data_IF_512627807853
#
_entry.id   IF_512627807853
#
_cell.length_a   1.000
_cell.length_b   1.000
_cell.length_c   1.000
_cell.angle_alpha   90.00
_cell.angle_beta   90.00
_cell.angle_gamma   90.00
#
_symmetry.space_group_name_H-M   'P 1'
#
loop_
_entity.id
_entity.type
_entity.pdbx_description
1 polymer ?
#
# COMPACT_ATOMS: atom_id res chain seq x y z
N UNK A 1 -0.52 14.71 -9.28
CA UNK A 1 0.26 14.53 -9.57
C UNK A 1 -0.33 13.30 -9.82
N UNK A 2 0.13 12.51 -11.05
CA UNK A 2 0.43 10.83 -10.95
C UNK A 2 0.87 10.06 -10.13
N UNK A 3 0.12 8.73 -9.40
CA UNK A 3 0.91 8.08 -8.41
C UNK A 3 1.77 7.26 -9.30
N UNK A 4 2.83 6.87 -8.79
CA UNK A 4 3.92 6.12 -9.88
C UNK A 4 4.33 4.76 -9.28
N UNK A 5 3.75 4.48 -7.98
CA UNK A 5 4.08 3.42 -7.32
C UNK A 5 2.71 2.45 -7.54
N UNK A 6 2.79 1.61 -8.09
CA UNK A 6 1.53 0.79 -8.59
C UNK A 6 2.09 -0.56 -8.36
N UNK A 7 1.55 -1.81 -8.14
CA UNK A 7 1.46 -2.89 -8.01
C UNK A 7 2.28 -3.48 -9.72
N UNK A 8 2.84 -4.22 -9.66
CA UNK A 8 3.75 -4.48 -11.19
C UNK A 8 4.90 -3.90 -11.45
N UNK A 9 5.04 -2.51 -10.71
CA UNK A 9 6.08 -1.77 -11.17
C UNK A 9 7.11 -2.45 -10.54
N UNK A 10 8.36 -1.92 -11.37
CA UNK A 10 10.03 -2.62 -10.64
C UNK A 10 10.34 -1.66 -10.08
N UNK A 11 11.14 -2.08 -8.96
CA UNK A 11 11.53 -0.25 -8.14
C UNK A 11 13.32 -1.38 -7.82
N UNK A 12 13.90 -0.59 -7.47
CA UNK A 12 15.44 -0.92 -6.61
C UNK A 12 15.31 -1.04 -5.05
N UNK A 13 15.65 -1.33 -4.43
CA UNK A 13 15.85 -1.54 -3.22
C UNK A 13 16.97 -0.42 -2.60
N UNK A 14 16.88 0.56 -1.65
CA UNK A 14 18.34 1.47 -1.75
C UNK A 14 18.62 0.88 0.27
N UNK A 15 18.10 0.56 0.70
CA UNK A 15 18.37 0.15 2.21
C UNK A 15 18.66 -1.24 2.67
N UNK A 16 19.02 -1.54 3.55
CA UNK A 16 19.53 -3.16 3.85
C UNK A 16 19.81 -4.03 3.39
N UNK A 17 20.00 -5.23 3.88
CA UNK A 17 20.35 -6.62 3.23
C UNK A 17 20.03 -6.44 1.70
N UNK A 18 19.16 -6.19 1.41
CA UNK A 18 18.97 -5.96 -0.26
C UNK A 18 18.94 -4.74 -0.91
N UNK A 19 20.02 -3.90 -0.48
CA UNK A 19 20.24 -2.60 -0.93
C UNK A 19 20.97 -3.08 -2.13
N UNK A 20 20.29 -2.11 -3.30
CA UNK A 20 20.88 -2.40 -4.75
C UNK A 20 20.12 -3.80 -5.84
N UNK A 21 18.89 -4.47 -5.23
CA UNK A 21 18.36 -5.90 -5.34
C UNK A 21 17.05 -4.72 -6.18
N UNK A 22 16.56 -5.40 -7.33
CA UNK A 22 15.50 -5.58 -7.99
C UNK A 22 14.33 -5.70 -7.90
N UNK A 23 13.47 -5.60 -7.53
CA UNK A 23 12.27 -5.85 -6.48
C UNK A 23 10.86 -5.45 -7.86
N UNK A 24 9.75 -5.83 -7.79
CA UNK A 24 8.15 -6.07 -7.94
C UNK A 24 7.87 -5.85 -6.85
N UNK A 25 6.79 -4.49 -7.17
CA UNK A 25 6.02 -4.19 -6.07
C UNK A 25 4.49 -5.04 -6.76
N UNK A 26 3.99 -6.14 -5.00
CA UNK A 26 2.98 -6.98 -5.03
C UNK A 26 1.95 -6.13 -4.69
N UNK A 27 1.79 -5.53 -3.58
CA UNK A 27 1.00 -4.99 -2.59
C UNK A 27 1.16 -3.90 -2.05
N UNK A 28 0.30 -2.80 -2.13
CA UNK A 28 0.41 -1.32 -1.21
C UNK A 28 -0.40 -1.40 -0.25
N UNK A 29 0.18 -1.39 1.09
CA UNK A 29 -0.60 -1.19 2.31
C UNK A 29 -1.28 0.37 2.40
N UNK A 30 -1.28 0.90 1.30
CA UNK A 30 -2.16 1.99 1.21
C UNK A 30 -3.66 1.37 0.41
N UNK A 31 -4.34 1.43 1.69
CA UNK A 31 -6.03 1.38 1.50
C UNK A 31 -6.03 1.93 0.03
N UNK A 32 -6.45 2.16 -0.86
CA UNK A 32 -7.08 2.64 -2.08
C UNK A 32 -8.85 2.22 -1.30
N UNK A 33 -9.42 2.61 0.18
CA UNK A 33 -11.21 2.53 -0.80
C UNK A 33 -11.24 4.11 -2.00
N UNK A 34 -12.05 3.95 -2.94
CA UNK A 34 -12.13 4.98 -3.77
C UNK A 34 -12.52 6.30 -3.03
N UNK A 35 -11.27 7.30 -2.67
CA UNK A 35 -11.60 8.72 -3.04
C UNK A 35 -10.42 9.07 -3.54
N UNK A 36 -10.60 8.72 -5.27
CA UNK A 36 -9.97 10.22 -6.35
C UNK A 36 -9.11 10.95 -5.87
N UNK A 37 -8.35 10.98 -5.68
CA UNK A 37 -7.64 12.21 -5.28
C UNK A 37 -7.45 12.63 -7.33
N UNK A 38 -8.72 13.31 -7.58
CA UNK A 38 -8.97 14.01 -8.47
C UNK A 38 -7.71 14.44 -9.31
N UNK A 39 -7.29 14.74 -10.73
CA UNK A 39 -6.48 15.87 -11.40
C UNK A 39 -7.42 16.73 -11.44
N UNK A 40 -6.90 17.94 -10.04
CA UNK A 40 -6.99 19.07 -10.43
C UNK A 40 -5.23 19.49 -10.55
N UNK A 41 -5.40 19.85 -12.02
CA UNK A 41 -4.81 21.14 -12.68
C UNK A 41 -4.87 22.35 -11.83
N UNK A 42 -4.80 23.14 -11.16
CA UNK A 42 -5.12 24.65 -9.92
C UNK A 42 -5.51 24.35 -8.62
N UNK A 43 -4.61 25.21 -8.28
CA UNK A 43 -5.01 25.80 -6.97
C UNK A 43 -4.57 24.69 -5.67
N UNK A 44 -3.59 25.62 -4.66
CA UNK A 44 -3.46 25.40 -3.53
C UNK A 44 -4.66 25.86 -2.59
N UNK A 45 -4.87 24.86 -1.77
CA UNK A 45 -6.09 25.00 -0.82
C UNK A 45 -5.85 24.64 0.49
N UNK A 46 -5.28 26.11 1.42
CA UNK A 46 -5.57 25.72 2.67
C UNK A 46 -6.05 24.70 3.21
N UNK A 47 -6.34 24.57 4.82
CA UNK A 47 -7.04 23.65 5.24
C UNK A 47 -8.74 24.04 5.37
N UNK A 48 -8.87 25.21 5.54
CA UNK A 48 -10.24 25.75 5.79
C UNK A 48 -10.88 26.25 4.23
N UNK A 49 -10.35 25.96 3.18
CA UNK A 49 -10.62 25.54 1.99
C UNK A 49 -11.61 23.96 1.36
N UNK A 50 -10.85 23.45 1.81
CA UNK A 50 -11.31 21.89 2.26
C UNK A 50 -12.33 21.57 3.35
N UNK A 51 -12.36 22.77 4.57
CA UNK A 51 -13.71 22.68 5.31
C UNK A 51 -15.03 23.49 5.00
N UNK A 52 -14.67 24.08 4.18
CA UNK A 52 -15.25 25.17 3.23
C UNK A 52 -16.51 24.38 2.21
N UNK A 53 -15.64 23.25 1.54
CA UNK A 53 -15.97 22.66 0.30
C UNK A 53 -17.18 21.22 0.94
N UNK A 54 -16.71 20.93 2.05
CA UNK A 54 -17.25 19.45 3.12
C UNK A 54 -18.48 20.08 3.21
N UNK A 55 -18.80 21.29 3.80
CA UNK A 55 -19.53 21.98 4.86
C UNK A 55 -20.70 22.22 3.38
N UNK A 56 -20.47 22.78 2.31
CA UNK A 56 -21.26 23.18 0.88
C UNK A 56 -22.11 21.98 0.62
N UNK A 57 -21.26 20.64 0.75
CA UNK A 57 -21.52 19.46 -0.34
C UNK A 57 -22.80 18.96 1.42
N UNK A 58 -22.70 18.95 2.49
CA UNK A 58 -23.25 18.58 3.48
C UNK A 58 -25.00 19.46 3.48
N UNK A 59 -24.39 20.52 3.16
CA UNK A 59 -25.73 21.39 2.82
C UNK A 59 -26.91 20.90 1.46
N UNK A 60 -26.29 20.17 0.35
CA UNK A 60 -26.14 19.96 -0.97
C UNK A 60 -27.16 18.68 -1.17
N UNK A 61 -27.89 17.73 -0.04
CA UNK A 61 -28.00 16.42 -0.54
C UNK A 61 -28.76 15.45 0.24
N UNK A 62 -29.77 14.85 -0.42
CA UNK A 62 -31.14 14.15 0.40
C UNK A 62 -30.59 13.39 1.47
N UNK A 63 -29.61 12.79 1.71
CA UNK A 63 -29.21 11.86 2.66
C UNK A 63 -29.34 11.67 3.67
N UNK A 64 -29.12 13.01 4.27
CA UNK A 64 -28.96 13.56 5.90
C UNK A 64 -29.80 12.69 6.85
N UNK A 65 -31.23 12.04 6.26
CA UNK A 65 -31.82 11.66 7.51
C UNK A 65 -31.45 10.35 8.32
N UNK A 66 -31.01 9.52 7.12
CA UNK A 66 -30.57 7.85 7.32
C UNK A 66 -28.99 8.10 8.24
N UNK A 67 -28.49 9.16 8.53
CA UNK A 67 -27.48 9.35 9.18
C UNK A 67 -27.75 10.18 10.57
N UNK A 68 -28.50 10.58 10.74
CA UNK A 68 -29.58 11.14 11.81
C UNK A 68 -29.94 10.31 13.05
N UNK A 69 -30.81 8.95 12.21
CA UNK A 69 -31.29 7.84 12.79
C UNK A 69 -30.35 6.95 13.75
N UNK A 70 -29.39 7.16 12.99
CA UNK A 70 -28.51 6.27 13.10
C UNK A 70 -27.20 6.69 14.48
N UNK A 71 -27.12 7.84 14.54
CA UNK A 71 -26.76 8.84 15.38
C UNK A 71 -27.63 9.14 16.85
N UNK A 72 -28.83 9.21 16.24
CA UNK A 72 -29.75 9.63 17.64
C UNK A 72 -29.60 7.91 18.14
N UNK A 73 -30.12 6.76 17.89
CA UNK A 73 -30.20 5.62 18.41
C UNK A 73 -28.79 5.32 19.09
N UNK A 74 -27.40 5.75 18.98
CA UNK A 74 -26.34 5.16 20.01
C UNK A 74 -26.62 6.74 20.53
N UNK A 75 -27.10 7.54 20.69
CA UNK A 75 -27.05 8.41 21.81
C UNK A 75 -28.47 8.00 23.00
N UNK A 76 -29.13 7.45 22.28
CA UNK A 76 -30.70 7.33 23.11
C UNK A 76 -30.34 5.64 24.16
N UNK A 77 -29.13 5.10 24.08
CA UNK A 77 -28.40 3.83 24.99
C UNK A 77 -27.59 3.89 26.00
N UNK A 78 -27.21 5.65 26.24
CA UNK A 78 -25.87 6.05 27.50
C UNK A 78 -27.05 6.45 28.36
N UNK A 79 -27.59 5.99 29.41
CA UNK A 79 -28.57 6.13 30.42
C UNK A 79 -27.73 7.43 31.54
N UNK A 80 -28.16 8.34 31.02
CA UNK A 80 -27.71 9.58 32.25
C UNK A 80 -28.99 10.22 32.96
N UNK A 81 -28.80 10.13 33.73
CA UNK A 81 -30.19 10.44 34.85
C UNK A 81 -30.56 11.53 34.89
N UNK A 82 -32.01 11.98 35.09
CA UNK A 82 -32.50 13.37 35.27
C UNK A 82 -32.78 13.80 36.24
N UNK A 83 -32.34 14.74 36.86
CA UNK A 83 -32.49 15.88 37.72
C UNK A 83 -31.71 17.35 37.37
N UNK A 84 -31.79 17.99 36.47
CA UNK A 84 -31.74 19.81 36.77
C UNK A 84 -31.86 20.54 35.02
N UNK A 85 -32.83 21.16 35.40
CA UNK A 85 -33.55 22.03 34.05
C UNK A 85 -32.48 23.55 34.39
N UNK A 86 -32.72 24.28 33.12
CA UNK A 86 -31.47 24.48 32.45
C UNK A 86 -31.36 25.74 32.60
N UNK A 87 -29.90 26.39 32.74
CA UNK A 87 -29.08 27.14 32.08
C UNK A 87 -28.20 27.57 31.17
N UNK A 88 -28.65 28.14 30.32
CA UNK A 88 -27.71 28.87 29.31
C UNK A 88 -26.48 28.40 28.63
N UNK A 89 -26.99 27.65 27.27
CA UNK A 89 -26.15 28.43 25.83
C UNK A 89 -24.90 28.64 25.85
N UNK A 90 -24.03 27.67 26.33
CA UNK A 90 -22.43 27.69 25.96
C UNK A 90 -22.29 26.32 26.17
N UNK A 91 -22.29 25.18 25.04
CA UNK A 91 -21.32 23.97 25.00
C UNK A 91 -22.12 23.43 23.42
N UNK A 92 -22.00 24.15 22.25
CA UNK A 92 -22.37 23.91 21.08
C UNK A 92 -20.95 23.70 20.34
N UNK A 93 -20.25 24.31 20.92
CA UNK A 93 -18.72 24.56 19.99
C UNK A 93 -17.84 23.59 20.66
N UNK A 94 -17.63 23.50 21.78
CA UNK A 94 -16.56 22.30 22.33
C UNK A 94 -17.51 20.79 22.08
N UNK A 95 -18.55 20.29 21.87
CA UNK A 95 -19.09 19.16 21.34
C UNK A 95 -18.94 18.95 19.66
N UNK A 96 -19.48 20.41 19.19
CA UNK A 96 -18.86 19.75 17.79
C UNK A 96 -17.33 19.75 17.10
N UNK A 97 -16.65 20.45 18.11
CA UNK A 97 -14.81 20.21 17.76
C UNK A 97 -14.52 18.57 18.80
N UNK A 98 -15.12 18.57 19.24
CA UNK A 98 -14.83 17.03 20.11
C UNK A 98 -15.50 15.99 18.80
N UNK A 99 -16.61 16.07 18.37
CA UNK A 99 -17.19 15.43 16.99
C UNK A 99 -15.92 15.22 15.99
N UNK A 100 -16.08 16.51 15.84
CA UNK A 100 -15.17 16.46 14.40
C UNK A 100 -13.85 16.13 14.62
N UNK A 101 -13.38 16.15 15.80
CA UNK A 101 -11.84 15.55 16.14
C UNK A 101 -12.03 13.79 16.57
N UNK A 102 -13.13 13.51 16.93
CA UNK A 102 -13.68 12.05 16.62
C UNK A 102 -13.93 11.48 15.60
N UNK A 103 -14.21 12.13 14.51
CA UNK A 103 -14.70 11.97 12.99
C UNK A 103 -13.47 12.12 12.56
N UNK A 104 -12.30 13.03 12.72
CA UNK A 104 -11.52 13.48 11.64
C UNK A 104 -10.04 12.55 12.39
N UNK A 105 -10.25 11.72 13.78
CA UNK A 105 -8.83 11.30 14.01
C UNK A 105 -9.68 9.56 13.15
N UNK A 106 -10.84 9.12 13.35
CA UNK A 106 -11.32 8.10 12.96
C UNK A 106 -11.41 7.99 11.16
N UNK A 107 -11.11 9.38 10.41
CA UNK A 107 -11.11 9.08 9.04
C UNK A 107 -9.47 9.34 8.26
N UNK A 108 -9.01 10.18 9.35
CA UNK A 108 -7.65 9.91 9.01
C UNK A 108 -6.31 9.37 9.95
N UNK A 109 -6.61 7.92 9.79
CA UNK A 109 -5.76 6.97 10.05
C UNK A 109 -4.40 7.30 8.80
N UNK A 110 -3.67 7.41 9.24
CA UNK A 110 -2.25 7.84 8.26
C UNK A 110 -1.92 6.60 7.78
N UNK A 111 -1.05 7.40 6.13
CA UNK A 111 -0.89 6.00 5.66
C UNK A 111 -0.26 4.58 6.06
N UNK A 112 -0.62 3.45 6.51
CA UNK A 112 0.30 2.37 7.33
C UNK A 112 -1.31 1.43 7.78
N UNK A 113 -0.43 0.28 7.81
CA UNK A 113 -1.29 -1.14 8.33
C UNK A 113 -1.33 -0.40 9.94
N UNK A 114 -2.19 -1.46 10.43
CA UNK A 114 -2.14 -1.74 12.14
C UNK A 114 -0.70 -1.72 12.87
N UNK A 115 -0.12 -2.91 12.25
CA UNK A 115 1.40 -2.95 12.44
C UNK A 115 2.91 -1.71 12.59
N UNK A 116 2.32 -1.20 11.03
CA UNK A 116 3.10 -0.43 10.69
C UNK A 116 2.71 0.99 10.36
N UNK A 117 2.89 2.28 11.11
CA UNK A 117 2.07 3.49 10.78
C UNK A 117 2.69 3.96 9.53
N UNK A 118 3.41 3.36 8.61
CA UNK A 118 3.93 4.12 7.65
C UNK A 118 3.88 3.59 6.31
N UNK A 119 3.73 4.45 5.48
CA UNK A 119 3.74 3.65 4.06
C UNK A 119 4.52 2.73 3.55
N UNK A 120 4.14 1.40 2.92
CA UNK A 120 5.07 0.32 2.72
C UNK A 120 4.62 -0.32 1.62
N UNK A 121 5.24 -1.27 1.25
CA UNK A 121 4.67 -2.28 -0.14
C UNK A 121 5.63 -3.37 0.11
N UNK A 122 4.65 -4.62 0.17
CA UNK A 122 4.82 -5.63 -0.15
C UNK A 122 5.86 -6.03 -1.52
N UNK A 123 6.99 -6.41 -1.57
CA UNK A 123 7.72 -6.85 -2.90
C UNK A 123 8.26 -7.91 -3.06
N UNK A 124 8.56 -8.21 -4.06
CA UNK A 124 9.06 -9.47 -4.20
C UNK A 124 10.08 -9.28 -5.07
N UNK A 125 11.77 -10.14 -5.07
CA UNK A 125 12.99 -9.30 -5.73
C UNK A 125 13.90 -10.49 -5.59
N UNK A 126 14.63 -9.91 -6.61
CA UNK A 126 15.98 -11.05 -6.93
C UNK A 126 17.08 -10.42 -6.14
N UNK A 127 17.37 -11.67 -5.25
CA UNK A 127 18.86 -11.61 -4.35
C UNK A 127 20.24 -12.20 -5.04
N UNK A 128 19.70 -13.60 -5.62
CA UNK A 128 20.73 -13.95 -6.36
C UNK A 128 20.23 -14.16 -8.18
N UNK A 129 21.20 -13.29 -8.79
CA UNK A 129 20.65 -12.89 -10.05
C UNK A 129 21.61 -14.25 -11.04
N UNK A 130 20.09 -14.87 -12.47
CA UNK A 130 21.02 -15.56 -13.15
C UNK A 130 21.96 -14.61 -13.82
N UNK A 131 23.12 -15.78 -13.87
CA UNK A 131 24.68 -15.54 -14.22
C UNK A 131 24.88 -15.55 -16.24
N UNK A 132 25.27 -14.86 -16.66
CA UNK A 132 25.45 -14.38 -18.15
C UNK A 132 25.78 -15.86 -18.76
N UNK A 133 24.97 -16.43 -19.68
CA UNK A 133 25.07 -17.61 -20.43
C UNK A 133 25.74 -17.72 -22.10
N UNK A 134 26.73 -18.08 -22.02
CA UNK A 134 26.96 -18.30 -23.97
C UNK A 134 26.90 -19.23 -24.43
N UNK A 135 27.38 -19.38 -26.17
CA UNK A 135 27.00 -20.38 -26.57
C UNK A 135 27.45 -21.91 -26.56
N UNK A 136 28.99 -20.95 -25.81
CA UNK A 136 29.95 -22.54 -25.66
C UNK A 136 29.64 -23.45 -24.32
N UNK A 137 28.52 -22.79 -23.60
CA UNK A 137 27.97 -23.52 -22.23
C UNK A 137 27.37 -24.82 -22.35
N UNK A 138 27.64 -25.98 -22.20
CA UNK A 138 27.16 -27.01 -22.05
C UNK A 138 25.91 -26.80 -20.55
N UNK A 139 24.66 -27.84 -21.49
CA UNK A 139 23.39 -27.94 -20.64
C UNK A 139 23.25 -27.89 -18.85
N UNK A 140 24.09 -28.39 -19.17
CA UNK A 140 24.49 -28.72 -17.36
C UNK A 140 25.01 -27.35 -16.43
N UNK A 141 26.07 -26.39 -17.02
CA UNK A 141 26.29 -25.36 -16.83
C UNK A 141 25.39 -24.32 -16.91
N UNK A 142 24.54 -24.46 -17.91
CA UNK A 142 23.18 -23.41 -18.48
C UNK A 142 22.50 -23.72 -17.04
N UNK A 143 21.84 -24.85 -16.86
CA UNK A 143 21.01 -24.77 -15.68
C UNK A 143 21.45 -24.09 -14.48
N UNK A 144 22.55 -24.57 -14.27
CA UNK A 144 23.06 -23.80 -12.73
C UNK A 144 23.07 -22.23 -12.56
N UNK A 145 23.37 -21.60 -14.13
CA UNK A 145 23.41 -20.48 -14.33
C UNK A 145 22.30 -19.03 -14.34
N UNK A 146 21.15 -20.20 -14.91
CA UNK A 146 19.81 -19.68 -15.14
C UNK A 146 19.09 -19.90 -13.57
N UNK A 147 19.51 -20.30 -12.68
CA UNK A 147 18.89 -20.60 -10.99
C UNK A 147 19.05 -19.32 -10.46
N UNK A 148 17.60 -18.50 -10.23
CA UNK A 148 17.23 -17.72 -9.40
C UNK A 148 16.89 -17.58 -8.09
N UNK A 149 17.55 -16.93 -7.43
CA UNK A 149 17.31 -16.97 -5.91
C UNK A 149 16.78 -15.58 -5.40
N UNK A 150 15.26 -15.89 -5.21
CA UNK A 150 14.33 -14.58 -4.94
C UNK A 150 14.06 -14.20 -3.36
N UNK A 151 13.93 -13.20 -3.09
CA UNK A 151 13.40 -12.85 -2.02
C UNK A 151 11.68 -12.28 -2.02
N UNK A 152 11.14 -12.19 -1.04
CA UNK A 152 9.98 -11.72 -0.35
C UNK A 152 10.28 -10.46 1.09
N UNK A 153 9.88 -9.13 0.69
CA UNK A 153 10.00 -8.35 2.09
C UNK A 153 9.16 -7.01 2.13
N UNK A 154 8.82 -6.73 3.47
CA UNK A 154 8.22 -5.32 3.60
C UNK A 154 8.86 -4.31 3.67
N UNK A 155 8.91 -3.34 2.75
CA UNK A 155 9.26 -2.36 2.39
C UNK A 155 8.69 -1.30 2.34
N UNK A 156 9.63 0.11 3.29
CA UNK A 156 8.61 1.66 3.34
C UNK A 156 9.10 2.11 1.72
N UNK A 157 8.15 3.05 1.69
CA UNK A 157 8.14 3.93 0.03
C UNK A 157 9.58 4.42 0.17
N UNK A 158 10.02 5.05 0.92
CA UNK A 158 11.33 5.95 1.36
C UNK A 158 12.60 4.96 0.91
N UNK A 159 11.97 3.61 1.20
CA UNK A 159 13.86 2.59 0.71
C UNK A 159 13.89 2.07 -0.49
N UNK A 160 12.50 2.55 -1.58
CA UNK A 160 12.33 1.87 -2.53
C UNK A 160 12.87 2.87 -3.59
N UNK A 161 13.54 2.98 -4.52
CA UNK A 161 13.46 3.31 -5.99
C UNK A 161 12.86 2.99 -7.01
N UNK A 162 11.82 4.14 -7.33
CA UNK A 162 10.75 3.61 -8.37
C UNK A 162 11.14 3.65 -10.26
N UNK A 163 11.24 2.65 -10.23
CA UNK A 163 11.94 2.36 -12.22
C UNK A 163 10.63 3.05 -13.33
N UNK A 164 11.49 3.20 -14.41
CA UNK A 164 10.41 3.23 -15.12
C UNK A 164 9.91 2.10 -16.23
N UNK A 165 10.39 0.07 -15.47
CA UNK A 165 9.89 -0.15 -15.83
C UNK A 165 9.23 -1.47 -15.18
N UNK A 166 7.81 -1.59 -15.72
CA UNK A 166 7.15 -2.84 -15.26
C UNK A 166 7.04 -4.35 -15.22
N UNK A 167 6.73 -4.65 -14.29
CA UNK A 167 6.89 -6.77 -14.52
C UNK A 167 5.24 -7.19 -13.87
N UNK A 168 4.61 -7.28 -14.95
CA UNK A 168 3.65 -7.87 -14.56
C UNK A 168 3.67 -9.48 -14.20
N UNK A 169 2.86 -10.06 -13.42
CA UNK A 169 2.85 -11.54 -12.56
C UNK A 169 1.84 -11.43 -12.17
N UNK A 170 0.39 -11.85 -12.70
CA UNK A 170 -0.19 -12.13 -12.95
C UNK A 170 -0.45 -12.91 -11.46
N UNK A 171 0.25 -14.45 -11.48
CA UNK A 171 0.70 -15.42 -10.60
C UNK A 171 1.06 -15.09 -9.43
N UNK A 172 1.73 -13.85 -9.42
CA UNK A 172 2.27 -13.51 -7.73
C UNK A 172 0.77 -12.90 -7.12
N UNK A 173 -0.27 -12.53 -7.28
CA UNK A 173 -1.29 -11.80 -6.84
C UNK A 173 -1.83 -12.93 -5.68
N UNK A 174 -1.93 -14.58 -5.89
CA UNK A 174 -2.17 -15.24 -4.86
C UNK A 174 -0.86 -15.77 -4.28
N UNK A 175 0.37 -15.82 -4.21
CA UNK A 175 1.26 -16.59 -3.99
C UNK A 175 1.95 -15.42 -2.68
N UNK A 176 1.74 -14.02 -2.38
CA UNK A 176 2.11 -13.83 -1.57
C UNK A 176 1.26 -12.53 -0.71
N UNK A 177 0.74 -13.27 0.71
CA UNK A 177 -0.26 -12.20 1.35
C UNK A 177 0.85 -12.18 2.69
N UNK A 178 -0.14 -11.17 3.30
CA UNK A 178 0.31 -10.70 4.49
C UNK A 178 1.02 -11.79 5.43
N UNK A 179 0.03 -12.66 5.47
CA UNK A 179 0.07 -14.01 6.28
C UNK A 179 1.21 -14.61 6.00
N UNK A 180 1.84 -14.82 4.79
CA UNK A 180 3.21 -15.31 4.60
C UNK A 180 4.37 -14.79 5.26
N UNK A 181 4.00 -13.75 6.16
CA UNK A 181 5.42 -12.94 6.69
C UNK A 181 5.36 -13.24 8.04
N UNK A 182 4.47 -13.74 8.70
CA UNK A 182 4.00 -14.50 10.32
C UNK A 182 4.96 -15.85 10.63
N UNK A 183 4.32 -16.77 9.40
CA UNK A 183 5.55 -18.26 9.79
C UNK A 183 6.17 -18.28 8.71
N UNK A 184 6.86 -19.07 8.88
CA UNK A 184 8.77 -19.22 8.03
C UNK A 184 8.39 -20.36 7.44
N UNK A 185 7.72 -21.04 7.56
CA UNK A 185 7.26 -22.05 6.45
C UNK A 185 6.32 -21.95 5.48
N UNK A 186 5.24 -20.74 5.46
CA UNK A 186 4.54 -20.14 4.66
C UNK A 186 5.96 -19.05 3.70
N UNK A 187 6.53 -18.46 4.22
CA UNK A 187 7.69 -17.96 3.60
C UNK A 187 7.93 -18.51 2.41
N UNK A 188 8.74 -19.75 3.00
CA UNK A 188 9.66 -20.99 2.02
C UNK A 188 8.85 -20.97 0.91
N UNK A 189 7.35 -21.46 1.33
CA UNK A 189 6.79 -22.04 -0.02
C UNK A 189 6.29 -20.66 -0.78
N UNK A 190 6.34 -19.19 -0.32
CA UNK A 190 6.17 -18.21 -1.63
C UNK A 190 6.95 -18.08 -2.29
N UNK A 191 8.27 -18.21 -1.51
CA UNK A 191 9.67 -17.84 -2.42
C UNK A 191 9.86 -19.13 -3.59
N UNK A 192 9.73 -20.32 -3.05
CA UNK A 192 9.80 -21.60 -3.93
C UNK A 192 8.52 -21.06 -5.62
N UNK A 193 7.25 -20.86 -4.90
CA UNK A 193 6.55 -20.11 -6.14
C UNK A 193 6.89 -18.86 -6.77
N UNK A 194 7.54 -18.25 -6.56
CA UNK A 194 8.13 -16.89 -6.62
C UNK A 194 9.30 -17.60 -7.82
N UNK A 195 10.14 -18.43 -7.16
CA UNK A 195 11.35 -19.20 -7.90
C UNK A 195 11.01 -19.72 -9.13
N UNK A 196 10.33 -20.36 -8.96
CA UNK A 196 9.73 -20.75 -10.17
C UNK A 196 8.94 -19.81 -11.52
N UNK A 197 8.29 -18.74 -11.34
CA UNK A 197 8.16 -17.55 -12.25
C UNK A 197 8.82 -16.96 -12.96
N UNK A 198 10.03 -16.78 -11.99
CA UNK A 198 11.10 -15.79 -12.26
C UNK A 198 12.29 -16.94 -13.36
N UNK A 199 12.38 -17.87 -12.88
CA UNK A 199 12.71 -18.90 -13.77
C UNK A 199 11.95 -18.93 -15.17
N UNK A 200 10.80 -19.06 -14.72
CA UNK A 200 10.29 -19.38 -16.21
C UNK A 200 10.14 -17.90 -17.54
N UNK A 201 10.47 -16.61 -16.87
CA UNK A 201 10.44 -15.48 -17.17
C UNK A 201 11.67 -15.18 -17.61
N UNK A 202 12.41 -15.70 -16.94
CA UNK A 202 13.93 -15.54 -17.48
C UNK A 202 13.98 -16.58 -18.58
N UNK A 203 13.70 -17.62 -19.11
CA UNK A 203 14.00 -18.71 -20.15
C UNK A 203 13.09 -18.14 -20.93
N UNK A 204 11.59 -17.40 -21.00
CA UNK A 204 11.44 -16.66 -22.11
C UNK A 204 12.20 -16.19 -23.05
N UNK A 205 13.26 -15.31 -22.17
CA UNK A 205 13.95 -13.78 -22.46
C UNK A 205 13.24 -12.31 -22.17
N UNK A 206 12.20 -12.57 -21.88
CA UNK A 206 11.71 -11.43 -20.92
C UNK A 206 11.94 -10.62 -20.24
N UNK A 207 11.79 -9.43 -19.54
CA UNK A 207 12.41 -8.58 -18.62
C UNK A 207 13.86 -8.69 -18.58
N UNK A 208 14.86 -8.77 -19.03
CA UNK A 208 16.34 -8.73 -19.25
C UNK A 208 16.82 -7.80 -18.36
N UNK A 209 16.71 -6.32 -18.49
CA UNK A 209 17.02 -5.40 -17.42
C UNK A 209 16.54 -6.14 -16.41
N UNK A 210 15.16 -6.41 -15.74
CA UNK A 210 15.18 -7.27 -14.31
C UNK A 210 16.36 -8.29 -13.81
N UNK A 211 16.24 -9.12 -14.82
CA UNK A 211 17.45 -10.32 -14.52
C UNK A 211 18.62 -9.99 -14.43
N UNK A 212 19.38 -8.80 -14.75
CA UNK A 212 20.49 -8.14 -15.06
C UNK A 212 20.84 -7.68 -13.48
N UNK A 213 22.17 -7.75 -12.96
CA UNK A 213 22.44 -7.57 -12.06
C UNK A 213 23.14 -5.78 -12.13
N UNK A 214 22.64 -5.34 -11.39
CA UNK A 214 22.83 -3.81 -11.08
C UNK A 214 24.33 -3.44 -10.58
N UNK A 215 25.20 -3.01 -11.50
CA UNK A 215 26.78 -2.65 -10.65
C UNK A 215 26.51 -1.11 -10.09
N UNK A 216 27.19 -1.30 -8.93
CA UNK A 216 27.37 0.25 -8.40
C UNK A 216 28.52 -0.09 -7.52
#
# INVERSE_FOLDING_TARGET
MPRFLKPSKVVVILNGRYAGKKAVIHLLSSRDHPLTIYNTREQPFDRLTAFEWLIRRYHAGTDGHKLQTEAAAKLSSTSFNEHDEPRHQYSTKRTKRQILNTVLSSHWKGFGSKERGYGHAIVAGVERYPLKITKNMGKKRVAKRSKVKPFIKIVNYNHMMPTRYGLELESLKSAVTLDSFKEPSQREEAKKAIKKLFEERYNSGKNKWFFTKLRF
#
